data_IF_292535110388
#
_entry.id   IF_292535110388
#
_cell.length_a   1.000
_cell.length_b   1.000
_cell.length_c   1.000
_cell.angle_alpha   90.00
_cell.angle_beta   90.00
_cell.angle_gamma   90.00
#
_symmetry.space_group_name_H-M   'P 1'
#
loop_
_entity.id
_entity.type
_entity.pdbx_description
1 polymer ?
#
# COMPACT_ATOMS: atom_id res chain seq x y z
N UNK A 1 22.06 18.91 40.12
CA UNK A 1 22.09 19.62 39.10
C UNK A 1 21.75 18.84 37.32
N UNK A 2 20.44 19.52 36.98
CA UNK A 2 20.23 19.01 35.82
C UNK A 2 20.84 19.47 34.70
N UNK A 3 21.32 18.95 34.28
CA UNK A 3 22.44 19.29 32.96
C UNK A 3 21.72 20.31 32.02
N UNK A 4 22.24 21.44 31.36
CA UNK A 4 20.89 22.04 30.50
C UNK A 4 20.97 21.47 29.35
N UNK A 5 19.51 21.36 29.08
CA UNK A 5 19.29 20.79 27.68
C UNK A 5 19.59 21.66 26.29
N UNK A 6 20.47 20.87 25.73
CA UNK A 6 21.03 21.10 24.60
C UNK A 6 19.95 22.06 23.88
N UNK A 7 20.68 23.12 23.56
CA UNK A 7 19.76 24.20 22.65
C UNK A 7 20.02 23.72 21.41
N UNK A 8 19.06 22.87 20.68
CA UNK A 8 18.91 22.38 19.13
C UNK A 8 18.58 23.87 18.64
N UNK A 9 19.48 24.63 17.64
CA UNK A 9 18.74 25.62 16.89
C UNK A 9 17.93 25.03 15.79
N UNK A 10 16.62 25.58 15.66
CA UNK A 10 16.23 24.83 14.43
C UNK A 10 16.76 24.71 13.28
N UNK A 11 16.78 23.95 12.44
CA UNK A 11 17.80 23.50 11.55
C UNK A 11 16.99 24.33 10.82
N UNK A 12 17.28 24.32 9.10
CA UNK A 12 16.89 25.30 7.85
C UNK A 12 15.37 25.27 7.77
N UNK A 13 14.46 26.18 7.54
CA UNK A 13 12.94 25.66 6.68
C UNK A 13 13.24 25.68 5.50
N UNK A 14 12.02 25.50 5.16
CA UNK A 14 11.82 25.13 3.14
C UNK A 14 11.89 26.66 2.36
N UNK A 15 11.65 27.70 3.53
CA UNK A 15 11.45 28.70 3.01
C UNK A 15 12.89 29.69 2.95
N UNK A 16 13.66 28.89 3.68
CA UNK A 16 14.95 30.03 3.77
C UNK A 16 16.17 29.40 2.80
N UNK A 17 15.43 28.37 1.72
CA UNK A 17 16.22 27.91 0.85
C UNK A 17 15.69 28.12 -0.64
N UNK A 18 16.13 28.07 -1.73
CA UNK A 18 15.83 28.33 -3.07
C UNK A 18 15.36 26.92 -3.60
N UNK A 19 14.60 26.63 -4.61
CA UNK A 19 14.69 25.34 -5.19
C UNK A 19 15.61 24.48 -5.31
N UNK A 20 16.42 25.08 -6.36
CA UNK A 20 18.07 24.58 -6.43
C UNK A 20 18.52 24.04 -5.44
N UNK A 21 18.59 24.96 -4.20
CA UNK A 21 19.51 24.45 -2.88
C UNK A 21 18.95 23.48 -2.29
N UNK A 22 17.99 23.36 -2.45
CA UNK A 22 16.80 22.47 -1.71
C UNK A 22 16.68 20.98 -2.67
N UNK A 23 16.82 20.69 -3.82
CA UNK A 23 17.02 19.95 -4.87
C UNK A 23 18.45 19.66 -4.75
N UNK A 24 19.56 20.29 -4.10
CA UNK A 24 20.70 19.72 -4.42
C UNK A 24 21.08 18.96 -3.20
N UNK A 25 20.22 18.96 -2.46
CA UNK A 25 19.93 18.53 -0.95
C UNK A 25 19.25 17.03 -0.51
N UNK A 26 18.79 17.02 -1.67
CA UNK A 26 17.56 15.39 -1.90
C UNK A 26 17.93 14.90 -2.86
N UNK A 27 18.46 15.06 -4.15
CA UNK A 27 18.36 14.51 -5.49
C UNK A 27 19.34 13.25 -5.07
N UNK A 28 20.46 13.51 -4.84
CA UNK A 28 21.78 12.79 -4.48
C UNK A 28 21.13 11.48 -3.47
N UNK A 29 19.89 11.84 -2.69
CA UNK A 29 19.48 10.60 -1.46
C UNK A 29 18.68 9.78 -2.72
N UNK A 30 18.07 10.07 -3.93
CA UNK A 30 17.24 9.03 -4.16
C UNK A 30 17.86 8.09 -5.50
N UNK A 31 17.27 7.19 -5.15
CA UNK A 31 18.16 5.71 -5.86
C UNK A 31 18.15 6.01 -7.31
N UNK A 32 18.40 5.56 -8.17
CA UNK A 32 18.94 5.26 -10.04
C UNK A 32 18.56 4.00 -10.08
N UNK A 33 17.49 4.33 -11.21
CA UNK A 33 16.70 2.65 -11.50
C UNK A 33 17.67 1.96 -12.21
N UNK A 34 17.44 0.38 -12.25
CA UNK A 34 18.61 -0.29 -13.16
C UNK A 34 17.71 -0.28 -14.55
N UNK A 35 16.82 0.22 -14.77
CA UNK A 35 16.73 0.51 -16.18
C UNK A 35 16.65 2.02 -16.71
N UNK A 36 16.97 3.15 -15.38
CA UNK A 36 17.44 4.44 -16.40
C UNK A 36 18.84 4.76 -16.38
N UNK A 37 18.59 5.22 -18.48
CA UNK A 37 19.86 5.65 -18.85
C UNK A 37 19.93 7.31 -18.76
N UNK A 38 19.24 7.78 -18.61
CA UNK A 38 19.09 9.52 -18.25
C UNK A 38 18.28 9.56 -17.26
N UNK A 39 19.07 10.16 -15.62
CA UNK A 39 18.26 10.18 -14.71
C UNK A 39 18.08 11.37 -14.36
N UNK A 40 17.50 11.87 -13.30
CA UNK A 40 16.87 13.44 -12.91
C UNK A 40 18.21 14.10 -13.10
N UNK A 41 18.06 15.69 -13.93
CA UNK A 41 18.97 16.78 -13.61
C UNK A 41 19.02 16.91 -14.90
N UNK A 42 18.15 16.29 -16.25
CA UNK A 42 18.11 16.75 -17.31
C UNK A 42 16.27 17.07 -17.60
N UNK A 43 15.47 17.62 -18.43
CA UNK A 43 14.43 17.94 -17.95
C UNK A 43 13.74 16.98 -18.76
N UNK A 44 13.96 15.26 -18.97
CA UNK A 44 13.54 13.95 -18.47
C UNK A 44 14.11 13.32 -18.19
N UNK A 45 13.69 12.21 -17.49
CA UNK A 45 14.35 11.03 -17.32
C UNK A 45 14.55 9.71 -18.97
N UNK A 46 14.95 9.24 -18.79
CA UNK A 46 14.97 7.98 -20.18
C UNK A 46 15.64 7.01 -19.51
N UNK A 47 14.32 5.89 -19.84
CA UNK A 47 14.03 4.54 -19.56
C UNK A 47 13.82 3.48 -20.66
N UNK A 48 14.70 2.25 -20.39
CA UNK A 48 14.93 0.72 -21.16
C UNK A 48 13.98 0.38 -20.40
N UNK A 49 12.71 -0.23 -21.32
CA UNK A 49 11.44 -1.00 -21.47
C UNK A 49 11.62 -2.44 -21.89
N UNK A 50 11.47 -3.18 -21.41
CA UNK A 50 11.85 -4.40 -22.30
C UNK A 50 10.84 -5.42 -23.25
N UNK A 51 10.03 -4.62 -23.37
CA UNK A 51 8.92 -5.18 -25.03
C UNK A 51 8.35 -4.04 -24.99
N UNK A 52 8.44 -2.37 -24.75
CA UNK A 52 7.57 -1.48 -25.17
C UNK A 52 6.70 -0.91 -24.84
N UNK A 53 6.06 -2.11 -23.73
CA UNK A 53 4.92 -1.51 -22.86
C UNK A 53 5.36 -1.09 -21.49
N UNK A 54 4.41 -0.17 -21.01
CA UNK A 54 4.71 0.56 -19.61
C UNK A 54 3.51 0.22 -19.02
N UNK A 55 3.41 -0.01 -17.76
CA UNK A 55 2.09 0.09 -16.90
C UNK A 55 2.30 1.53 -15.75
N UNK A 56 1.31 2.36 -15.96
CA UNK A 56 1.18 4.09 -15.56
C UNK A 56 0.23 3.45 -14.09
N UNK A 57 0.75 4.87 -13.15
CA UNK A 57 -0.29 4.68 -12.16
C UNK A 57 0.30 6.21 -11.53
N UNK A 58 -0.73 6.89 -10.63
CA UNK A 58 -0.03 8.00 -9.98
C UNK A 58 -1.50 8.38 -8.90
N UNK A 59 -0.29 8.45 -7.34
CA UNK A 59 -1.46 8.21 -6.07
C UNK A 59 -1.24 9.57 -5.78
N UNK A 60 -1.57 10.05 -5.18
CA UNK A 60 -1.71 11.37 -4.15
C UNK A 60 -1.63 11.27 -2.42
N UNK A 61 -0.97 11.70 -2.00
CA UNK A 61 -0.92 12.03 -0.20
C UNK A 61 -1.03 13.71 -0.07
N UNK A 62 -2.22 13.99 1.49
CA UNK A 62 -2.10 14.94 1.23
C UNK A 62 -2.30 15.28 2.77
N UNK A 63 -1.65 16.10 3.31
CA UNK A 63 -1.30 16.53 4.76
C UNK A 63 -2.83 16.51 5.20
N UNK A 64 -3.24 15.61 6.64
CA UNK A 64 -4.36 16.02 7.18
C UNK A 64 -5.42 14.94 6.84
N UNK A 65 -5.36 14.60 5.78
CA UNK A 65 -6.01 12.89 5.30
C UNK A 65 -5.47 12.05 5.02
N UNK A 66 -4.21 11.84 4.64
CA UNK A 66 -3.32 10.09 4.56
C UNK A 66 -2.51 10.39 5.48
N UNK A 67 -1.90 11.23 5.80
CA UNK A 67 -1.34 11.66 7.11
C UNK A 67 -0.62 12.68 8.14
N UNK A 68 -0.28 12.88 8.69
CA UNK A 68 -0.15 13.85 9.60
C UNK A 68 1.31 14.13 10.03
N UNK A 69 2.38 15.58 10.16
CA UNK A 69 3.68 15.37 10.61
C UNK A 69 4.30 14.77 11.77
N UNK A 70 2.91 15.35 12.67
CA UNK A 70 2.83 15.18 14.13
C UNK A 70 2.56 13.20 14.59
N UNK A 71 2.30 12.57 13.81
CA UNK A 71 2.59 10.83 13.77
C UNK A 71 3.35 10.69 12.52
N UNK A 72 3.94 11.40 11.42
CA UNK A 72 4.62 10.62 10.71
C UNK A 72 6.19 11.66 10.25
N UNK A 73 7.31 10.49 10.67
CA UNK A 73 8.33 11.42 10.03
C UNK A 73 8.33 11.93 8.89
N UNK A 74 9.30 12.51 8.45
CA UNK A 74 9.62 12.24 6.51
C UNK A 74 9.63 11.62 5.84
N UNK A 75 10.95 10.18 6.43
CA UNK A 75 10.82 8.91 6.05
C UNK A 75 9.94 8.15 5.82
N UNK A 76 8.75 8.04 6.89
CA UNK A 76 7.36 7.24 6.98
C UNK A 76 6.63 7.85 5.89
N UNK A 77 6.66 9.07 5.62
CA UNK A 77 5.75 9.42 4.38
C UNK A 77 6.53 9.03 3.25
N UNK A 78 7.66 9.25 2.77
CA UNK A 78 8.34 8.72 1.92
C UNK A 78 8.43 7.28 0.83
N UNK A 79 8.23 6.66 2.38
CA UNK A 79 8.14 5.54 2.36
C UNK A 79 6.50 4.71 1.91
N UNK A 80 5.90 5.65 2.58
CA UNK A 80 3.99 5.38 2.05
C UNK A 80 4.24 5.72 0.68
N UNK A 81 4.52 6.73 0.42
CA UNK A 81 4.04 7.35 -1.16
C UNK A 81 4.48 6.15 -1.93
N UNK A 82 6.19 5.66 -1.90
CA UNK A 82 6.33 4.74 -2.68
C UNK A 82 6.20 3.35 -2.32
N UNK A 83 5.11 3.34 -1.42
CA UNK A 83 5.31 1.66 -1.06
C UNK A 83 3.70 1.51 -1.72
N UNK A 84 2.33 2.69 -1.71
CA UNK A 84 1.15 2.59 -2.57
C UNK A 84 1.04 2.42 -3.81
N UNK A 85 2.37 3.44 -4.70
CA UNK A 85 2.47 3.49 -6.24
C UNK A 85 3.35 2.22 -6.66
N UNK A 86 4.54 1.67 -5.77
CA UNK A 86 4.87 -0.06 -6.10
C UNK A 86 3.46 -0.93 -6.10
N UNK A 87 2.65 -0.39 -4.97
CA UNK A 87 2.04 -2.05 -4.72
C UNK A 87 0.89 -1.84 -6.53
N UNK A 88 0.18 -0.75 -6.61
CA UNK A 88 -0.48 -0.63 -8.06
C UNK A 88 0.54 -1.19 -9.36
N UNK A 89 1.86 -1.03 -9.53
CA UNK A 89 2.28 -1.42 -10.38
C UNK A 89 2.63 -2.78 -10.86
N UNK A 90 2.56 -3.56 -9.12
CA UNK A 90 3.03 -5.22 -8.97
C UNK A 90 1.08 -5.81 -9.19
N UNK A 91 0.46 -4.87 -9.08
CA UNK A 91 -1.08 -5.30 -8.77
C UNK A 91 -1.16 -5.86 -10.32
N UNK A 92 -0.70 -5.35 -11.15
CA UNK A 92 -0.52 -4.96 -12.84
C UNK A 92 -0.30 -6.68 -13.35
N UNK A 93 0.96 -7.08 -12.31
CA UNK A 93 1.88 -8.08 -12.79
C UNK A 93 3.29 -7.63 -13.16
N UNK A 94 3.18 -6.36 -12.81
CA UNK A 94 4.32 -5.26 -13.57
C UNK A 94 5.57 -5.59 -12.13
N UNK A 95 6.78 -5.44 -12.87
CA UNK A 95 7.91 -4.56 -11.81
C UNK A 95 8.12 -3.01 -11.88
N UNK A 96 7.86 -2.99 -10.57
CA UNK A 96 8.73 -0.90 -10.49
C UNK A 96 9.45 -0.98 -11.15
N UNK A 97 9.92 0.44 -11.75
CA UNK A 97 11.26 0.82 -12.70
C UNK A 97 11.59 1.95 -12.53
N UNK A 98 10.54 2.99 -11.79
CA UNK A 98 10.63 4.24 -12.39
C UNK A 98 10.17 5.25 -11.33
N UNK A 99 10.25 6.25 -10.32
CA UNK A 99 9.13 6.82 -9.41
C UNK A 99 9.47 8.20 -9.95
N UNK A 100 8.15 9.09 -10.11
CA UNK A 100 8.16 10.31 -10.88
C UNK A 100 7.37 11.38 -9.63
N UNK A 101 8.05 11.97 -9.10
CA UNK A 101 7.19 12.66 -7.75
C UNK A 101 7.21 14.06 -7.75
N UNK A 102 5.85 14.94 -7.79
CA UNK A 102 5.53 16.22 -7.42
C UNK A 102 5.40 16.31 -6.36
N UNK A 103 5.50 17.56 -5.24
CA UNK A 103 5.76 18.06 -4.29
C UNK A 103 5.02 19.42 -3.99
N UNK A 104 4.01 19.48 -3.37
CA UNK A 104 3.79 21.28 -2.92
C UNK A 104 3.82 21.04 -1.84
N UNK A 105 4.71 22.19 -0.75
CA UNK A 105 6.12 22.08 0.32
C UNK A 105 4.99 23.61 1.02
N UNK A 106 4.78 23.65 2.05
CA UNK A 106 4.61 25.22 3.37
C UNK A 106 5.60 25.16 3.51
N UNK A 107 6.40 26.61 3.40
CA UNK A 107 7.44 26.99 4.16
C UNK A 107 7.77 27.19 5.30
N UNK A 108 6.98 26.55 6.13
CA UNK A 108 7.38 26.07 7.49
C UNK A 108 8.09 24.66 7.46
N UNK A 109 8.00 24.07 6.88
CA UNK A 109 8.81 22.43 6.45
C UNK A 109 9.89 22.56 6.98
N UNK A 110 10.29 22.12 7.98
CA UNK A 110 11.97 21.79 7.94
C UNK A 110 12.75 20.88 6.64
N UNK A 111 13.83 21.78 6.42
CA UNK A 111 14.46 21.00 5.23
C UNK A 111 15.44 19.43 5.89
N UNK A 112 15.23 18.90 6.93
CA UNK A 112 15.59 18.04 7.35
C UNK A 112 14.87 17.02 7.26
N UNK A 113 13.69 17.76 7.85
CA UNK A 113 11.99 16.62 6.87
C UNK A 113 12.00 16.15 5.80
N UNK A 114 12.56 16.90 4.63
CA UNK A 114 12.30 16.82 3.45
C UNK A 114 13.03 15.71 2.76
N UNK A 115 14.12 16.04 3.06
CA UNK A 115 15.99 15.17 3.21
C UNK A 115 15.30 13.56 3.50
N UNK A 116 14.54 13.72 4.89
CA UNK A 116 13.78 12.15 5.40
C UNK A 116 13.12 11.39 4.57
N UNK A 117 12.16 12.53 4.02
CA UNK A 117 11.25 12.01 3.00
C UNK A 117 12.39 11.09 1.80
N UNK A 118 12.96 11.99 1.40
CA UNK A 118 13.51 11.30 0.07
C UNK A 118 14.86 10.16 0.22
N UNK A 119 15.34 9.99 1.62
CA UNK A 119 15.25 8.79 2.08
C UNK A 119 14.11 7.46 2.20
N UNK A 120 13.06 7.91 2.77
CA UNK A 120 12.48 7.22 2.99
C UNK A 120 11.69 6.81 1.35
N UNK A 121 12.06 7.32 0.71
CA UNK A 121 11.38 7.36 -1.47
C UNK A 121 12.98 6.12 -1.45
N UNK A 122 13.94 6.37 -1.05
CA UNK A 122 15.26 5.39 -1.02
C UNK A 122 14.94 3.63 -0.86
N UNK A 123 14.80 4.14 0.70
CA UNK A 123 14.85 3.12 1.68
C UNK A 123 13.49 2.05 0.34
N UNK A 124 12.35 2.34 -0.36
CA UNK A 124 11.28 1.84 -0.17
C UNK A 124 11.82 1.40 -1.66
N UNK A 125 12.36 1.92 -2.70
CA UNK A 125 12.36 2.41 -4.09
C UNK A 125 13.94 1.43 -4.13
N UNK A 126 14.85 1.65 -3.50
CA UNK A 126 16.05 0.91 -3.87
C UNK A 126 16.27 -0.46 -4.08
N UNK A 127 15.98 -1.12 -2.84
CA UNK A 127 15.85 -2.50 -3.11
C UNK A 127 14.99 -3.56 -4.29
N UNK A 128 14.57 -2.93 -4.28
CA UNK A 128 13.71 -2.70 -6.28
C UNK A 128 14.24 -2.62 -7.36
N UNK A 129 15.50 -1.97 -7.22
CA UNK A 129 15.75 -1.57 -8.38
C UNK A 129 14.80 -0.61 -8.79
N UNK A 130 13.97 0.49 -8.30
CA UNK A 130 13.29 1.31 -8.78
C UNK A 130 14.06 2.43 -8.98
N UNK A 131 13.88 3.24 -9.74
CA UNK A 131 14.49 4.67 -9.39
C UNK A 131 13.92 5.56 -9.00
N UNK A 132 14.34 6.64 -8.50
CA UNK A 132 13.33 8.03 -8.20
C UNK A 132 14.04 8.76 -9.26
N UNK A 133 13.34 9.42 -10.71
CA UNK A 133 13.93 9.63 -11.61
C UNK A 133 13.74 11.15 -12.08
N UNK A 134 12.34 11.65 -11.58
CA UNK A 134 12.17 13.26 -11.96
C UNK A 134 11.15 13.23 -10.85
N UNK A 135 11.13 14.38 -11.19
CA UNK A 135 9.59 15.02 -10.14
C UNK A 135 9.71 16.73 -10.28
N UNK A 136 8.89 17.25 -9.16
CA UNK A 136 8.42 19.24 -9.54
C UNK A 136 8.60 19.31 -7.64
N UNK A 137 8.87 20.48 -7.68
CA UNK A 137 8.87 21.03 -5.92
C UNK A 137 8.37 22.23 -6.45
N UNK A 138 7.13 22.82 -5.56
CA UNK A 138 6.27 24.09 -5.53
C UNK A 138 5.92 24.61 -4.61
N UNK A 139 6.52 25.81 -3.86
CA UNK A 139 5.90 26.13 -2.36
C UNK A 139 4.58 26.87 -2.57
N UNK A 140 3.95 26.05 -1.75
CA UNK A 140 2.29 26.34 -1.47
C UNK A 140 1.89 26.16 0.07
N UNK A 141 0.20 26.38 0.25
CA UNK A 141 0.21 26.38 1.76
C UNK A 141 0.13 25.20 2.19
N UNK A 142 0.04 23.93 1.64
CA UNK A 142 -0.85 22.88 2.19
C UNK A 142 0.87 21.41 1.57
N UNK A 143 0.91 20.75 1.83
CA UNK A 143 1.42 19.49 2.05
C UNK A 143 0.86 18.68 1.11
N UNK A 144 1.24 18.35 -0.16
CA UNK A 144 0.69 17.42 -1.12
C UNK A 144 1.43 16.83 -2.12
N UNK A 145 2.02 14.98 -1.80
CA UNK A 145 2.71 14.55 -2.77
C UNK A 145 1.70 13.57 -3.58
N UNK A 146 2.72 13.92 -4.71
CA UNK A 146 1.74 13.11 -5.88
C UNK A 146 3.20 12.28 -6.43
N UNK A 147 2.76 10.94 -6.13
CA UNK A 147 4.25 9.85 -7.15
C UNK A 147 3.62 9.22 -8.57
N UNK A 148 4.07 9.05 -9.03
CA UNK A 148 3.38 8.33 -10.78
C UNK A 148 4.43 7.10 -10.93
N UNK A 149 4.06 5.94 -10.90
CA UNK A 149 5.25 4.73 -10.96
C UNK A 149 4.90 4.16 -12.08
N UNK A 150 5.67 4.08 -12.53
CA UNK A 150 6.53 3.51 -14.56
C UNK A 150 6.83 2.04 -13.98
N UNK A 151 6.20 0.71 -14.40
CA UNK A 151 6.28 -0.51 -14.34
C UNK A 151 6.70 -1.30 -15.95
N UNK A 152 7.32 -2.18 -15.70
CA UNK A 152 7.76 -3.43 -16.63
C UNK A 152 6.98 -4.37 -16.78
N UNK A 153 6.07 -4.96 -17.71
CA UNK A 153 5.49 -6.40 -17.49
C UNK A 153 6.55 -7.62 -17.89
N UNK A 154 7.57 -7.10 -18.33
CA UNK A 154 8.87 -8.54 -18.73
C UNK A 154 8.09 -9.30 -19.46
N UNK A 155 7.71 -8.39 -21.13
CA UNK A 155 6.60 -9.55 -21.49
C UNK A 155 5.91 -9.75 -21.20
N UNK A 156 4.97 -10.06 -19.98
CA UNK A 156 4.17 -10.96 -19.27
C UNK A 156 2.71 -10.09 -19.97
N UNK A 157 1.87 -10.90 -19.67
CA UNK A 157 0.24 -10.03 -19.56
C UNK A 157 -0.41 -9.69 -18.27
N UNK A 158 -0.95 -8.37 -18.51
CA UNK A 158 -0.97 -8.03 -17.51
C UNK A 158 -2.24 -8.40 -16.65
N UNK A 159 -2.16 -8.74 -14.74
CA UNK A 159 -3.20 -9.19 -14.34
C UNK A 159 -4.21 -8.03 -14.67
N UNK A 160 -5.70 -8.53 -14.69
CA UNK A 160 -6.85 -7.14 -14.75
C UNK A 160 -8.00 -7.61 -13.58
N UNK A 161 -8.66 -6.58 -13.38
CA UNK A 161 -9.41 -7.22 -12.08
C UNK A 161 -10.41 -7.45 -13.33
N UNK A 162 -10.67 -7.23 -14.83
CA UNK A 162 -12.02 -8.05 -15.13
C UNK A 162 -11.67 -9.88 -15.52
N UNK A 163 -10.42 -10.41 -14.75
CA UNK A 163 -9.90 -11.23 -15.19
C UNK A 163 -10.45 -12.25 -14.54
N UNK A 164 -11.18 -12.61 -13.26
CA UNK A 164 -11.96 -13.25 -12.33
C UNK A 164 -13.19 -14.01 -13.32
N UNK A 165 -13.05 -15.11 -12.81
CA UNK A 165 -13.74 -16.62 -13.21
C UNK A 165 -14.97 -17.22 -12.60
N UNK A 166 -16.01 -17.55 -12.34
CA UNK A 166 -16.16 -18.97 -11.80
C UNK A 166 -15.70 -20.28 -11.46
N UNK A 167 -15.86 -20.62 -10.45
CA UNK A 167 -14.62 -21.45 -9.75
C UNK A 167 -13.23 -21.63 -9.54
N UNK A 168 -12.57 -19.97 -9.50
CA UNK A 168 -11.61 -19.80 -9.52
C UNK A 168 -11.38 -19.39 -7.76
N UNK A 169 -10.36 -19.95 -7.06
CA UNK A 169 -10.30 -19.69 -5.68
C UNK A 169 -9.72 -18.02 -5.55
N UNK A 170 -10.47 -17.64 -4.52
CA UNK A 170 -9.91 -16.13 -3.88
C UNK A 170 -8.70 -16.39 -2.72
N UNK A 171 -7.86 -15.63 -3.69
CA UNK A 171 -6.26 -15.55 -2.63
C UNK A 171 -6.16 -14.44 -2.09
N UNK A 172 -5.02 -14.34 -1.25
CA UNK A 172 -4.30 -13.02 -0.89
C UNK A 172 -3.40 -13.40 0.01
N UNK A 173 -2.44 -12.18 -0.39
CA UNK A 173 -0.78 -11.95 -0.07
C UNK A 173 -0.55 -10.51 0.83
N UNK A 174 -0.10 -10.74 2.29
CA UNK A 174 -0.24 -9.65 3.00
C UNK A 174 -0.77 -9.65 4.29
N UNK A 175 -1.03 -8.73 4.56
CA UNK A 175 -1.53 -7.96 6.11
C UNK A 175 -2.90 -7.45 5.40
N UNK A 176 -3.79 -7.94 6.66
CA UNK A 176 -5.51 -7.21 6.57
C UNK A 176 -5.69 -6.76 8.07
N UNK A 177 -6.09 -4.94 7.92
CA UNK A 177 -6.42 -4.84 9.11
C UNK A 177 -5.62 -4.04 9.81
N UNK A 178 -4.07 -4.38 9.23
CA UNK A 178 -3.01 -3.99 10.64
C UNK A 178 -2.78 -2.65 10.54
N UNK A 179 -3.28 -2.00 9.28
CA UNK A 179 -3.19 -0.51 8.81
C UNK A 179 -4.22 0.35 9.80
N UNK A 180 -5.56 -0.48 9.61
CA UNK A 180 -7.02 0.48 10.42
C UNK A 180 -6.65 0.51 11.60
N UNK A 181 -5.86 -0.38 12.03
CA UNK A 181 -5.83 -0.77 13.43
C UNK A 181 -5.00 0.24 14.09
N UNK A 182 -3.67 0.49 13.61
CA UNK A 182 -2.63 1.38 13.85
C UNK A 182 -3.06 2.84 13.23
N UNK A 183 -3.90 3.20 12.91
CA UNK A 183 -4.38 4.80 12.41
C UNK A 183 -5.20 4.61 13.74
N UNK A 184 -6.41 3.79 14.46
CA UNK A 184 -7.23 3.93 15.80
C UNK A 184 -6.35 4.44 16.50
N UNK A 185 -4.89 3.56 16.77
CA UNK A 185 -4.42 3.89 18.01
C UNK A 185 -4.08 5.46 17.86
N UNK A 186 -3.22 5.71 16.47
CA UNK A 186 -2.42 7.14 16.62
C UNK A 186 -4.00 8.07 16.69
N UNK A 187 -5.38 7.74 16.23
CA UNK A 187 -6.29 8.80 16.11
C UNK A 187 -6.39 8.59 17.96
N UNK A 188 -6.50 7.81 18.52
CA UNK A 188 -6.34 7.90 20.37
C UNK A 188 -5.37 8.36 21.08
N UNK A 189 -4.64 9.30 20.18
CA UNK A 189 -3.14 9.57 21.27
C UNK A 189 -1.97 8.60 21.51
N UNK A 190 -2.23 7.32 21.08
CA UNK A 190 -1.44 6.30 21.50
C UNK A 190 0.11 6.79 20.53
N UNK A 191 1.24 7.25 21.44
CA UNK A 191 2.79 7.70 20.80
C UNK A 191 3.67 6.47 21.33
N UNK A 192 4.01 5.52 20.44
CA UNK A 192 5.19 4.64 20.72
C UNK A 192 5.79 4.22 22.45
N UNK A 193 6.18 6.13 21.99
CA UNK A 193 7.08 6.86 23.07
C UNK A 193 6.83 6.65 25.00
N UNK A 194 4.91 7.16 24.53
CA UNK A 194 4.63 7.45 25.71
C UNK A 194 3.85 6.28 26.70
N UNK A 195 3.75 5.66 26.22
CA UNK A 195 3.26 3.96 26.50
C UNK A 195 3.78 2.62 26.83
N UNK A 196 3.61 2.29 28.19
CA UNK A 196 3.68 1.06 28.50
C UNK A 196 2.96 0.02 27.27
N UNK A 197 3.48 0.36 26.13
CA UNK A 197 2.36 -0.33 25.12
C UNK A 197 2.82 -1.93 24.69
N UNK A 198 2.15 -3.22 24.90
CA UNK A 198 2.05 -3.95 23.98
C UNK A 198 3.20 -4.50 23.05
N UNK A 199 4.41 -4.44 22.53
CA UNK A 199 4.94 -4.45 21.17
C UNK A 199 4.01 -4.77 20.01
N UNK A 200 2.83 -5.57 20.62
CA UNK A 200 1.59 -5.34 19.47
C UNK A 200 1.27 -4.53 18.78
N UNK A 201 0.66 -3.09 19.62
CA UNK A 201 0.27 -1.85 19.14
C UNK A 201 1.56 -0.58 18.67
N UNK A 202 2.53 -0.70 19.06
CA UNK A 202 3.78 -0.46 18.03
C UNK A 202 3.81 -0.81 16.62
N UNK A 203 3.98 -2.32 16.69
CA UNK A 203 3.85 -2.99 14.85
C UNK A 203 2.73 -2.34 14.48
N UNK A 204 1.60 -2.28 15.20
CA UNK A 204 0.04 -2.12 13.86
C UNK A 204 0.30 -0.54 13.61
N UNK A 205 0.61 0.33 14.16
CA UNK A 205 1.60 2.00 14.03
C UNK A 205 2.57 1.82 13.09
N UNK A 206 3.32 0.75 12.90
CA UNK A 206 4.53 0.77 12.22
C UNK A 206 3.52 0.56 10.69
N UNK A 207 2.85 -0.69 11.21
CA UNK A 207 2.05 -1.01 8.92
C UNK A 207 1.39 -0.22 9.14
N UNK A 208 1.27 0.34 9.85
CA UNK A 208 0.18 2.00 9.18
C UNK A 208 1.14 3.17 8.51
N UNK A 209 2.19 3.74 8.78
CA UNK A 209 3.08 4.57 8.53
C UNK A 209 4.04 3.97 7.54
N UNK A 210 4.24 2.96 7.80
CA UNK A 210 5.16 2.16 6.25
C UNK A 210 4.26 1.27 6.39
N UNK A 211 3.26 0.87 5.16
CA UNK A 211 2.84 0.08 4.87
C UNK A 211 4.07 -1.37 3.87
N UNK A 212 4.28 -2.36 4.07
CA UNK A 212 4.48 -3.26 3.15
C UNK A 212 4.06 -3.94 2.14
N UNK A 213 3.87 -3.42 1.41
CA UNK A 213 3.38 -4.79 0.34
C UNK A 213 4.06 -5.82 -0.38
N UNK A 214 3.60 -6.90 -0.44
CA UNK A 214 5.13 -8.25 -0.37
C UNK A 214 4.55 -8.46 -2.16
N UNK A 215 6.01 -7.38 -2.52
CA UNK A 215 6.39 -7.51 -3.64
C UNK A 215 6.75 -8.16 -4.31
N UNK A 216 8.10 -9.05 -3.97
CA UNK A 216 8.70 -9.51 -3.84
C UNK A 216 7.98 -11.26 -4.41
N UNK A 217 6.98 -11.75 -3.37
CA UNK A 217 6.39 -12.81 -3.60
C UNK A 217 5.09 -12.77 -4.68
N UNK A 218 4.59 -11.57 -4.65
CA UNK A 218 3.26 -11.73 -6.02
C UNK A 218 4.48 -11.57 -7.18
N UNK A 219 5.09 -10.78 -7.61
CA UNK A 219 6.35 -10.88 -8.63
C UNK A 219 7.13 -12.43 -8.70
N UNK A 220 7.08 -12.94 -7.55
CA UNK A 220 7.74 -14.53 -7.77
C UNK A 220 6.38 -15.42 -8.56
N UNK A 221 5.41 -14.89 -7.79
CA UNK A 221 3.85 -16.14 -8.20
C UNK A 221 3.75 -15.61 -9.88
N UNK A 222 4.01 -14.31 -10.03
CA UNK A 222 3.65 -13.78 -11.63
C UNK A 222 4.67 -14.84 -12.47
N UNK A 223 5.73 -14.33 -11.93
CA UNK A 223 6.88 -15.12 -12.84
C UNK A 223 6.51 -16.93 -12.95
N UNK A 224 6.16 -16.83 -12.11
CA UNK A 224 5.75 -18.77 -11.49
C UNK A 224 4.63 -18.62 -12.65
N UNK A 225 3.83 -18.03 -13.14
CA UNK A 225 2.55 -18.29 -14.23
C UNK A 225 1.22 -17.88 -13.39
N UNK A 226 0.68 -16.69 -12.23
CA UNK A 226 0.23 -17.01 -11.67
C UNK A 226 -0.88 -16.22 -13.12
N UNK A 227 -2.29 -16.30 -12.99
CA UNK A 227 -3.22 -15.70 -13.95
C UNK A 227 -4.88 -15.51 -13.23
N UNK A 228 -5.15 -14.68 -13.55
CA UNK A 228 -6.50 -14.52 -12.71
C UNK A 228 -6.42 -13.01 -12.95
N UNK A 229 -7.66 -12.36 -11.96
CA UNK A 229 -8.23 -10.94 -11.55
C UNK A 229 -6.77 -10.72 -10.70
N UNK A 230 -6.58 -9.86 -9.91
CA UNK A 230 -5.53 -8.84 -9.17
C UNK A 230 -5.68 -7.37 -8.94
N UNK A 231 -5.90 -6.90 -7.84
CA UNK A 231 -5.55 -5.72 -7.14
C UNK A 231 -5.03 -5.41 -5.83
N UNK A 232 -4.62 -4.51 -5.59
CA UNK A 232 -4.18 -4.22 -4.27
C UNK A 232 -5.19 -4.15 -3.34
N UNK A 233 -5.06 -3.91 -1.70
CA UNK A 233 -6.07 -4.05 -0.99
C UNK A 233 -6.02 -2.57 -0.04
N UNK A 234 -6.08 -1.49 -0.97
CA UNK A 234 -6.14 -0.28 -0.35
C UNK A 234 -6.83 0.67 0.19
N UNK A 235 -8.33 0.32 -0.02
CA UNK A 235 -9.90 0.62 0.70
C UNK A 235 -10.22 -0.07 1.49
N UNK A 236 -9.91 -1.53 1.61
CA UNK A 236 -10.30 -2.62 2.38
C UNK A 236 -10.75 -3.70 1.72
N UNK A 237 -10.25 -5.03 2.12
CA UNK A 237 -11.19 -6.17 1.24
C UNK A 237 -12.25 -6.04 1.04
N UNK A 238 -13.24 -5.94 1.53
CA UNK A 238 -14.96 -6.25 0.79
C UNK A 238 -14.62 -4.69 0.08
N UNK A 239 -14.34 -3.77 0.06
CA UNK A 239 -14.41 -2.66 -1.08
C UNK A 239 -13.98 -3.02 -2.43
N UNK A 240 -12.58 -3.63 -2.34
CA UNK A 240 -11.55 -4.43 -3.41
C UNK A 240 -11.91 -5.59 -4.18
N UNK A 241 -12.24 -6.12 -3.20
CA UNK A 241 -13.35 -7.53 -4.02
C UNK A 241 -14.22 -7.21 -4.55
N UNK A 242 -15.18 -5.85 -4.21
CA UNK A 242 -16.24 -5.76 -5.34
C UNK A 242 -15.95 -4.98 -6.60
N UNK A 243 -15.15 -4.07 -6.30
CA UNK A 243 -14.24 -3.79 -8.08
C UNK A 243 -13.90 -4.59 -8.76
N UNK A 244 -13.39 -5.75 -8.43
CA UNK A 244 -12.81 -7.14 -8.73
C UNK A 244 -14.50 -7.91 -9.53
N UNK A 245 -15.30 -8.18 -8.44
CA UNK A 245 -16.56 -8.63 -8.77
C UNK A 245 -17.38 -8.17 -9.78
N UNK A 246 -17.09 -6.22 -9.43
CA UNK A 246 -18.15 -5.81 -10.36
C UNK A 246 -17.06 -6.02 -12.10
N UNK A 247 -15.71 -5.48 -11.99
CA UNK A 247 -14.99 -6.01 -13.39
C UNK A 247 -15.58 -6.81 -13.84
N UNK A 248 -15.65 -8.02 -13.19
CA UNK A 248 -15.25 -9.43 -13.94
C UNK A 248 -16.60 -9.74 -14.18
N UNK A 249 -17.87 -9.54 -12.85
CA UNK A 249 -19.41 -9.79 -13.46
C UNK A 249 -19.58 -10.97 -12.66
N UNK A 250 -19.06 -11.30 -11.21
CA UNK A 250 -19.10 -12.52 -10.82
C UNK A 250 -19.46 -12.39 -9.22
N UNK A 251 -19.68 -13.09 -8.69
CA UNK A 251 -19.85 -13.25 -7.09
C UNK A 251 -19.00 -13.64 -6.64
N UNK A 252 -18.10 -13.11 -5.33
CA UNK A 252 -17.28 -13.81 -5.06
C UNK A 252 -17.71 -13.29 -3.36
N UNK A 253 -17.45 -14.91 -2.50
CA UNK A 253 -17.83 -14.84 -1.60
C UNK A 253 -16.48 -15.13 -0.72
N UNK A 254 -16.15 -14.81 0.52
CA UNK A 254 -15.35 -14.16 1.37
C UNK A 254 -15.48 -15.58 2.66
N UNK A 255 -14.79 -16.20 2.75
CA UNK A 255 -14.77 -16.99 4.07
C UNK A 255 -13.76 -16.48 5.39
N UNK A 256 -14.92 -16.09 6.51
CA UNK A 256 -14.51 -15.62 7.92
C UNK A 256 -13.47 -15.99 8.02
N UNK A 257 -13.77 -17.63 8.05
CA UNK A 257 -12.80 -18.10 8.94
C UNK A 257 -11.59 -18.92 8.44
N UNK A 258 -11.26 -18.20 7.27
CA UNK A 258 -9.76 -18.23 7.23
C UNK A 258 -8.97 -16.88 7.04
N UNK A 259 -9.44 -15.84 7.65
CA UNK A 259 -9.13 -14.67 7.98
C UNK A 259 -8.73 -14.44 9.16
N UNK A 260 -9.01 -15.67 9.90
CA UNK A 260 -9.39 -16.11 11.44
C UNK A 260 -7.86 -15.47 11.88
N UNK A 261 -6.37 -16.19 11.36
CA UNK A 261 -5.24 -15.60 11.79
C UNK A 261 -5.16 -13.66 11.70
N UNK A 262 -5.71 -13.25 10.56
CA UNK A 262 -5.59 -11.94 10.60
C UNK A 262 -6.32 -11.25 11.73
N UNK A 263 -7.67 -11.37 11.89
CA UNK A 263 -8.62 -11.55 13.20
C UNK A 263 -7.70 -11.73 14.68
N UNK A 264 -7.18 -12.70 14.79
CA UNK A 264 -6.14 -12.89 16.25
C UNK A 264 -5.72 -11.92 16.49
N UNK A 265 -4.47 -11.62 15.52
CA UNK A 265 -3.15 -10.61 15.58
C UNK A 265 -4.04 -9.34 16.14
N UNK A 266 -5.18 -8.99 15.95
CA UNK A 266 -5.72 -7.67 16.42
C UNK A 266 -6.17 -7.68 17.54
N UNK A 267 -6.32 -8.98 18.34
CA UNK A 267 -7.67 -9.04 19.49
C UNK A 267 -6.92 -8.26 21.09
N UNK A 268 -5.35 -8.59 20.90
CA UNK A 268 -4.52 -7.73 21.94
C UNK A 268 -5.05 -6.76 22.26
N UNK A 269 -5.12 -6.06 21.06
CA UNK A 269 -4.74 -4.35 20.77
C UNK A 269 -6.31 -4.31 20.97
N UNK A 270 -7.41 -5.26 20.27
CA UNK A 270 -9.02 -4.68 20.90
C UNK A 270 -9.33 -4.41 22.35
N UNK A 271 -8.65 -5.55 23.38
CA UNK A 271 -8.84 -5.84 24.26
C UNK A 271 -8.57 -4.59 24.81
N UNK A 272 -7.20 -3.90 25.04
CA UNK A 272 -6.22 -2.62 25.25
C UNK A 272 -7.37 -1.66 25.04
N UNK A 273 -7.95 -1.45 23.92
CA UNK A 273 -8.77 -0.70 23.47
C UNK A 273 -9.93 -0.31 24.20
N UNK A 274 -9.92 -1.38 25.04
CA UNK A 274 -11.54 -1.71 25.54
C UNK A 274 -12.86 -1.89 24.82
N UNK A 275 -13.05 -2.77 23.65
CA UNK A 275 -13.51 -2.81 22.69
C UNK A 275 -14.68 -3.96 23.42
N UNK A 276 -15.83 -3.72 23.21
CA UNK A 276 -17.09 -4.53 23.93
C UNK A 276 -17.07 -6.04 23.21
N UNK A 277 -16.80 -6.10 22.11
CA UNK A 277 -16.56 -7.20 21.10
C UNK A 277 -15.46 -7.26 20.70
N UNK A 278 -14.19 -7.51 21.44
CA UNK A 278 -12.78 -7.13 20.61
C UNK A 278 -12.72 -8.35 18.71
N UNK A 279 -13.42 -9.60 19.24
CA UNK A 279 -13.54 -10.19 17.92
C UNK A 279 -14.57 -9.31 16.34
N UNK A 280 -15.14 -9.06 16.55
CA UNK A 280 -16.04 -7.94 15.82
C UNK A 280 -15.56 -7.03 15.43
N UNK A 281 -14.69 -6.50 16.67
CA UNK A 281 -13.90 -5.03 15.79
C UNK A 281 -12.23 -5.83 14.79
N UNK A 282 -11.83 -6.68 15.33
CA UNK A 282 -10.77 -7.02 14.88
C UNK A 282 -11.49 -7.36 13.30
N UNK A 283 -12.27 -8.43 13.04
CA UNK A 283 -13.11 -8.84 11.74
C UNK A 283 -13.40 -6.92 11.24
N UNK A 284 -13.83 -6.80 11.40
CA UNK A 284 -14.36 -4.92 11.25
C UNK A 284 -12.95 -4.16 10.30
N UNK A 285 -11.72 -4.40 10.85
CA UNK A 285 -10.72 -4.01 10.65
C UNK A 285 -10.28 -4.27 9.21
N UNK A 286 -10.22 -5.85 9.51
CA UNK A 286 -9.61 -6.87 8.38
C UNK A 286 -10.33 -6.84 7.03
N UNK A 287 -12.01 -6.85 7.25
CA UNK A 287 -12.70 -6.61 6.11
C UNK A 287 -13.00 -5.49 5.62
N UNK A 288 -13.06 -4.20 6.28
CA UNK A 288 -13.08 -2.79 5.66
C UNK A 288 -11.94 -1.89 5.70
N UNK A 289 -11.12 -2.54 6.78
CA UNK A 289 -9.74 -1.67 6.92
C UNK A 289 -9.45 -1.28 5.66
N UNK A 290 -8.64 -0.23 5.10
CA UNK A 290 -7.70 0.38 4.28
C UNK A 290 -6.62 0.36 4.53
N UNK A 291 -5.64 1.14 3.38
CA UNK A 291 -4.21 1.06 3.56
C UNK A 291 -3.08 -0.18 3.99
N UNK A 292 -3.32 -0.95 4.24
CA UNK A 292 -2.66 -2.15 4.55
C UNK A 292 -1.76 -2.74 2.88
N UNK A 293 -2.04 -2.33 1.72
CA UNK A 293 -1.60 -2.77 0.57
C UNK A 293 -1.26 -3.77 0.14
N UNK A 294 -2.08 -5.06 0.79
CA UNK A 294 -1.93 -6.74 0.50
C UNK A 294 -2.22 -6.38 -0.97
N UNK A 295 -2.14 -7.93 -1.40
CA UNK A 295 -2.82 -8.16 -2.97
C UNK A 295 -3.79 -8.90 -3.11
N UNK A 296 -4.94 -8.71 -3.49
CA UNK A 296 -6.13 -9.83 -3.74
C UNK A 296 -6.22 -10.27 -4.94
N UNK A 297 -6.14 -11.38 -5.28
CA UNK A 297 -6.17 -12.07 -6.07
C UNK A 297 -7.09 -13.21 -6.46
N UNK A 298 -7.27 -13.85 -7.87
CA UNK A 298 -8.01 -14.66 -8.06
C UNK A 298 -6.98 -15.68 -8.86
N UNK A 299 -7.35 -16.72 -8.94
CA UNK A 299 -6.15 -17.68 -9.73
C UNK A 299 -6.89 -18.95 -10.40
N UNK A 300 -6.24 -19.22 -11.99
CA UNK A 300 -6.69 -20.14 -12.69
C UNK A 300 -6.33 -21.53 -12.34
N UNK A 301 -7.04 -22.37 -12.31
CA UNK A 301 -6.83 -23.58 -12.18
C UNK A 301 -6.99 -24.64 -13.31
N UNK A 302 -6.45 -24.95 -13.59
CA UNK A 302 -6.45 -26.12 -14.74
C UNK A 302 -7.73 -27.18 -14.64
N UNK A 303 -8.48 -27.43 -15.47
CA UNK A 303 -9.41 -28.50 -15.42
C UNK A 303 -9.08 -29.76 -14.52
N UNK A 304 -7.83 -30.32 -15.23
CA UNK A 304 -7.11 -31.36 -14.46
C UNK A 304 -6.91 -31.55 -12.64
N UNK A 305 -7.35 -29.92 -12.32
CA UNK A 305 -6.93 -29.93 -10.67
C UNK A 305 -7.94 -29.50 -9.91
N UNK A 306 -8.83 -29.29 -10.66
CA UNK A 306 -10.17 -28.73 -10.26
C UNK A 306 -11.27 -29.69 -9.96
N UNK A 307 -11.05 -30.82 -10.26
CA UNK A 307 -11.88 -32.13 -9.82
C UNK A 307 -11.16 -33.21 -8.80
N UNK A 308 -10.41 -32.85 -7.50
CA UNK A 308 -9.86 -33.94 -6.59
C UNK A 308 -9.69 -33.07 -5.08
N UNK A 309 -10.06 -32.85 -4.28
CA UNK A 309 -9.71 -32.91 -3.10
C UNK A 309 -8.71 -32.19 -2.47
N UNK A 310 -7.83 -31.66 -3.15
CA UNK A 310 -6.38 -31.06 -3.38
C UNK A 310 -6.94 -29.81 -3.53
N UNK A 311 -6.45 -28.46 -2.28
CA UNK A 311 -6.29 -27.07 -2.77
C UNK A 311 -5.39 -27.00 -3.65
N UNK A 312 -5.25 -26.45 -4.58
CA UNK A 312 -4.17 -26.25 -6.14
C UNK A 312 -3.22 -25.79 -4.76
N UNK A 313 -1.80 -26.10 -5.44
CA UNK A 313 -0.65 -25.68 -4.61
C UNK A 313 -0.56 -23.94 -4.70
N UNK A 314 -0.91 -23.27 -3.52
CA UNK A 314 -0.83 -21.26 -3.63
C UNK A 314 0.47 -21.32 -3.20
N UNK A 315 0.46 -20.39 -4.47
CA UNK A 315 1.81 -19.74 -4.79
C UNK A 315 2.49 -19.28 -2.93
N UNK A 316 3.80 -19.32 -2.81
CA UNK A 316 4.33 -18.80 -1.75
C UNK A 316 3.91 -17.51 -1.09
N UNK A 317 3.23 -17.14 0.11
CA UNK A 317 3.15 -15.98 0.81
C UNK A 317 1.54 -15.71 0.72
N UNK A 318 0.91 -16.46 -0.14
CA UNK A 318 -0.44 -16.68 -0.76
C UNK A 318 -1.59 -17.36 0.37
N UNK A 319 -2.58 -17.13 0.53
CA UNK A 319 -3.82 -17.59 1.40
C UNK A 319 -5.12 -17.75 0.48
N UNK A 320 -5.75 -18.82 1.04
CA UNK A 320 -6.94 -19.33 0.48
C UNK A 320 -7.66 -17.99 0.91
N UNK A 321 -8.74 -17.20 0.91
CA UNK A 321 -9.57 -16.83 1.91
C UNK A 321 -11.32 -16.41 0.81
N UNK A 322 -11.41 -17.06 -0.15
CA UNK A 322 -12.90 -17.23 -0.89
C UNK A 322 -12.63 -17.79 -1.98
N UNK A 323 -13.89 -17.94 -2.55
CA UNK A 323 -14.13 -18.37 -3.93
C UNK A 323 -14.54 -17.41 -4.65
N UNK A 324 -14.60 -17.60 -6.05
CA UNK A 324 -15.44 -16.76 -6.97
C UNK A 324 -16.79 -17.93 -7.78
N UNK A 325 -17.96 -17.87 -7.09
CA UNK A 325 -19.02 -18.84 -7.09
C UNK A 325 -19.71 -18.72 -8.29
N UNK A 326 -19.88 -17.94 -9.09
CA UNK A 326 -21.18 -17.39 -10.03
C UNK A 326 -20.97 -15.88 -10.98
N UNK A 327 -21.69 -16.24 -12.06
CA UNK A 327 -21.17 -15.09 -12.73
C UNK A 327 -22.37 -14.39 -12.23
N UNK A 328 -22.66 -12.87 -12.08
CA UNK A 328 -23.30 -11.99 -11.22
C UNK A 328 -23.40 -10.84 -12.31
N UNK A 329 -24.12 -10.59 -13.23
CA UNK A 329 -24.38 -9.08 -13.80
C UNK A 329 -23.85 -7.41 -12.71
N UNK A 330 -23.24 -6.90 -12.46
CA UNK A 330 -22.84 -6.02 -11.67
C UNK A 330 -21.79 -6.30 -10.35
N UNK A 331 -21.72 -7.55 -10.17
CA UNK A 331 -20.51 -7.98 -9.22
C UNK A 331 -21.41 -7.85 -8.04
N UNK A 332 -20.63 -8.99 -7.32
CA UNK A 332 -21.29 -9.31 -5.58
C UNK A 332 -20.12 -9.32 -4.84
N UNK A 333 -20.49 -9.21 -3.78
CA UNK A 333 -19.34 -9.52 -2.48
C UNK A 333 -20.21 -9.97 -1.46
N UNK A 334 -19.70 -11.15 -0.85
CA UNK A 334 -20.55 -11.98 0.76
C UNK A 334 -19.54 -12.31 1.34
N UNK A 335 -19.78 -12.58 2.70
CA UNK A 335 -19.24 -12.98 3.66
C UNK A 335 -20.11 -14.44 4.17
N UNK A 336 -19.55 -15.78 3.86
CA UNK A 336 -20.27 -16.56 4.35
C UNK A 336 -21.51 -17.02 3.83
N UNK A 337 -21.45 -16.37 2.50
CA UNK A 337 -22.43 -16.27 1.69
C UNK A 337 -24.11 -15.18 1.96
N UNK A 338 -23.20 -14.41 3.00
CA UNK A 338 -24.40 -13.16 3.32
C UNK A 338 -23.96 -11.68 2.73
N UNK A 339 -24.69 -10.55 3.05
CA UNK A 339 -23.95 -9.56 2.92
C UNK A 339 -23.68 -8.81 3.77
N UNK A 340 -22.23 -8.38 4.19
CA UNK A 340 -21.80 -7.58 5.06
C UNK A 340 -22.71 -6.37 5.16
N UNK A 341 -23.05 -5.88 6.07
CA UNK A 341 -23.80 -4.52 7.00
C UNK A 341 -23.36 -3.78 7.38
N UNK A 342 -21.59 -3.91 8.44
CA UNK A 342 -20.95 -3.23 9.52
C UNK A 342 -19.46 -2.61 8.67
N UNK A 343 -20.06 -1.75 7.30
CA UNK A 343 -18.98 -0.54 6.74
C UNK A 343 -18.68 -1.44 5.46
N UNK A 344 -18.32 -0.64 4.66
CA UNK A 344 -18.08 -0.49 3.18
C UNK A 344 -16.72 -0.12 2.97
N UNK A 345 -15.69 -0.01 3.87
CA UNK A 345 -14.44 0.89 2.87
C UNK A 345 -14.52 1.91 3.11
N UNK A 346 -13.16 2.45 2.96
CA UNK A 346 -13.06 3.85 3.01
C UNK A 346 -13.39 4.40 1.91
N UNK A 347 -13.95 6.20 1.14
CA UNK A 347 -13.87 6.66 0.45
C UNK A 347 -13.94 8.29 1.26
N UNK A 348 -12.89 8.55 0.08
CA UNK A 348 -12.53 9.48 -0.17
C UNK A 348 -13.89 11.24 0.06
N UNK A 349 -14.71 10.46 -0.67
CA UNK A 349 -16.13 11.79 -1.14
C UNK A 349 -16.73 11.43 0.40
N UNK A 350 -17.45 10.69 1.05
CA UNK A 350 -18.18 9.45 1.78
C UNK A 350 -17.71 9.77 2.90
N UNK A 351 -17.46 10.77 4.02
CA UNK A 351 -17.59 10.47 5.50
C UNK A 351 -18.58 9.88 6.29
N UNK A 352 -18.40 8.15 6.51
CA UNK A 352 -19.69 7.44 7.08
C UNK A 352 -19.66 8.13 8.89
#
# INVERSE_FOLDING_TARGET
>A
MPRPAASHTPGPLVRDLSEAELLAQIVPLLPRGETTIVPSGDDSAVLVLSDGRVTVSTDMLVEGVHFRRDWSSGSDVGWRVAAQNIADAVAMGARPRSLVVAMELPGDVPVAWVRDLARGLAECCGPLGCGVDGGDLVGGGHMAISATILGDLEGRTPLQRSAAAPGQPLIHCGNLGRAAAGFELLSRGFAPERSAFPDAATRLIQDFLRPRPPVTEVLRAVRAGLRGAMMDVSDGLLRDAQRIAAASGVHIDIHSETLSRHAHDLLEVARHLGRSDPLEWAYSCVLTGGEDHGFLATMDVSPERAWGARIPHLPEGFSLIGAVEAAHPGGLVTVDGRAWTRGSGWDHFRRG
#
